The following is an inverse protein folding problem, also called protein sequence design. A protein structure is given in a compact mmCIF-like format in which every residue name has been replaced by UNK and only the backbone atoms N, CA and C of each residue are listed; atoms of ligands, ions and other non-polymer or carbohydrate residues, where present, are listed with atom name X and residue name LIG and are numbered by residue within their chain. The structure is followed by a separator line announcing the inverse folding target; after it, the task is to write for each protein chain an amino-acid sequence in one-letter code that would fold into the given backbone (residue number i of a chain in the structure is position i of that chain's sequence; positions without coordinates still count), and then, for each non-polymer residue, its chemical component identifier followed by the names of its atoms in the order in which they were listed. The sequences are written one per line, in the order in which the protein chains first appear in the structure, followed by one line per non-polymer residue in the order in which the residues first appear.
data_IF_633137860811
#
_entry.id   IF_633137860811
#
_cell.length_a   1.000
_cell.length_b   1.000
_cell.length_c   1.000
_cell.angle_alpha   90.00
_cell.angle_beta   90.00
_cell.angle_gamma   90.00
#
_symmetry.space_group_name_H-M   'P 1'
#
loop_
_entity.id
_entity.type
_entity.pdbx_description
1 polymer ?
#
# COMPACT_ATOMS: atom_id res chain seq x y z
N UNK A 1 -9.10 -4.53 2.22
CA UNK A 1 -9.37 -4.47 3.32
C UNK A 1 -10.01 -3.06 3.78
N UNK A 2 -10.45 -2.66 5.29
CA UNK A 2 -11.02 -1.45 5.99
C UNK A 2 -9.93 -1.03 6.54
N UNK A 3 -9.45 0.23 7.26
CA UNK A 3 -8.61 -0.28 7.92
C UNK A 3 -8.77 1.71 8.44
N UNK A 4 -9.14 2.25 9.53
CA UNK A 4 -8.56 3.84 9.94
C UNK A 4 -9.11 4.64 9.20
N UNK A 5 -10.51 4.55 8.36
CA UNK A 5 -11.09 5.30 7.65
C UNK A 5 -10.40 5.10 6.32
N UNK A 6 -9.65 4.29 5.95
CA UNK A 6 -9.34 3.79 4.28
C UNK A 6 -9.23 2.44 3.80
N UNK A 7 -9.91 2.35 2.69
CA UNK A 7 -10.34 1.12 1.62
C UNK A 7 -8.93 1.11 1.43
N UNK A 8 -8.28 -0.05 1.81
CA UNK A 8 -6.98 -1.04 0.65
C UNK A 8 -7.38 -1.81 -0.48
N UNK A 9 -7.10 -1.80 -0.98
CA UNK A 9 -7.13 -2.76 -2.54
C UNK A 9 -5.58 -3.41 -2.73
N UNK A 10 -5.94 -4.86 -2.09
CA UNK A 10 -4.26 -5.73 -2.73
C UNK A 10 -4.41 -6.62 -3.93
N UNK A 11 -3.27 -6.52 -4.93
CA UNK A 11 -3.46 -6.94 -5.60
C UNK A 11 -2.00 -8.15 -6.14
N UNK A 12 -2.04 -9.60 -6.11
CA UNK A 12 -0.98 -10.30 -6.16
C UNK A 12 -0.34 -9.93 -7.37
N UNK A 13 1.47 -9.71 -7.60
CA UNK A 13 2.31 -9.31 -8.56
C UNK A 13 3.50 -10.51 -8.41
N UNK A 14 3.25 -10.29 -9.37
CA UNK A 14 5.20 -11.15 -10.09
C UNK A 14 6.13 -10.49 -10.51
N UNK A 15 5.87 -9.20 -10.20
CA UNK A 15 6.81 -8.00 -10.54
C UNK A 15 6.85 -7.05 -9.87
N UNK A 16 6.87 -6.70 -8.53
CA UNK A 16 7.21 -6.10 -7.31
C UNK A 16 8.79 -6.60 -7.86
N UNK A 17 9.54 -4.58 -8.21
CA UNK A 17 10.75 -4.50 -7.72
C UNK A 17 11.64 -3.75 -6.94
N UNK A 18 12.68 -4.37 -5.86
CA UNK A 18 13.36 -4.03 -5.07
C UNK A 18 14.55 -4.11 -5.03
N UNK A 19 15.20 -3.46 -3.92
CA UNK A 19 16.38 -3.45 -4.19
C UNK A 19 16.86 -4.49 -2.82
N UNK A 20 17.89 -5.65 -3.87
CA UNK A 20 18.51 -6.80 -2.01
C UNK A 20 19.84 -6.12 -2.17
N UNK A 21 20.33 -6.10 -0.62
CA UNK A 21 21.17 -5.84 -0.31
C UNK A 21 22.16 -6.87 -0.11
N UNK A 22 21.93 -8.15 0.16
CA UNK A 22 22.57 -9.05 0.02
C UNK A 22 23.44 -9.47 -1.54
N UNK A 23 22.25 -9.45 -2.69
CA UNK A 23 23.06 -9.51 -3.73
C UNK A 23 23.49 -7.71 -4.33
N UNK A 24 22.90 -6.53 -3.55
CA UNK A 24 23.47 -5.15 -4.05
C UNK A 24 23.06 -4.62 -5.43
N UNK A 25 22.05 -5.72 -5.72
CA UNK A 25 20.73 -5.10 -7.19
C UNK A 25 19.87 -5.10 -7.33
N UNK A 26 18.71 -4.30 -7.96
CA UNK A 26 17.25 -4.33 -8.18
C UNK A 26 16.92 -6.02 -8.66
N UNK A 27 16.23 -6.42 -7.87
CA UNK A 27 15.34 -7.77 -8.58
C UNK A 27 14.24 -7.57 -7.94
N UNK A 28 13.36 -8.92 -8.85
CA UNK A 28 11.70 -8.61 -9.38
C UNK A 28 11.65 -9.86 -8.14
N UNK A 29 10.18 -9.75 -7.47
CA UNK A 29 9.58 -10.67 -6.28
C UNK A 29 8.58 -10.98 -6.93
N UNK A 30 7.85 -12.13 -6.33
CA UNK A 30 6.91 -12.12 -6.21
C UNK A 30 6.32 -11.54 -5.17
N UNK A 31 4.97 -10.74 -4.70
CA UNK A 31 4.23 -9.67 -3.87
C UNK A 31 3.13 -9.40 -4.48
N UNK A 32 2.97 -8.33 -3.95
CA UNK A 32 1.81 -7.51 -3.55
C UNK A 32 1.69 -5.92 -3.62
N UNK A 33 0.85 -5.51 -4.92
CA UNK A 33 0.52 -4.27 -5.16
C UNK A 33 -0.67 -3.51 -4.27
N UNK A 34 -0.21 -2.63 -3.43
CA UNK A 34 -1.18 -2.10 -2.43
C UNK A 34 -1.89 -0.34 -2.85
N UNK A 35 -2.70 -0.58 -2.59
CA UNK A 35 -3.50 1.14 -3.56
C UNK A 35 -4.20 1.68 -2.08
N UNK A 36 -4.55 2.49 -1.61
CA UNK A 36 -4.98 3.13 -0.38
C UNK A 36 -5.69 4.21 -1.23
N UNK A 37 -7.27 4.21 -1.14
CA UNK A 37 -8.15 5.03 -0.78
C UNK A 37 -9.09 5.23 0.05
N UNK A 38 -9.23 6.44 -0.01
CA UNK A 38 -10.25 7.29 1.17
C UNK A 38 -11.62 5.95 1.39
N UNK A 39 -11.97 5.84 2.21
CA UNK A 39 -13.46 5.25 2.57
C UNK A 39 -14.56 6.02 2.28
N UNK A 40 -14.44 7.33 2.19
CA UNK A 40 -15.70 8.40 1.70
C UNK A 40 -15.67 8.53 0.04
N UNK A 41 -14.51 7.50 -0.71
CA UNK A 41 -14.52 7.76 -2.31
C UNK A 41 -15.22 6.27 -2.42
N UNK A 42 -16.45 6.13 -2.64
CA UNK A 42 -16.81 5.43 -3.16
C UNK A 42 -16.67 4.40 -4.15
N UNK A 43 -16.36 4.80 -5.26
CA UNK A 43 -15.74 4.36 -6.35
C UNK A 43 -13.99 4.31 -6.93
N UNK A 44 -13.59 4.71 -5.59
CA UNK A 44 -11.85 4.42 -5.74
C UNK A 44 -11.04 4.94 -6.98
N UNK A 45 -11.44 5.83 -7.52
CA UNK A 45 -11.03 6.07 -8.19
C UNK A 45 -9.49 6.72 -8.55
N UNK A 46 -9.11 7.05 -7.69
CA UNK A 46 -8.10 7.59 -7.41
C UNK A 46 -7.51 7.46 -6.15
N UNK A 47 -6.14 6.02 -5.76
CA UNK A 47 -5.80 6.44 -4.73
C UNK A 47 -4.73 7.00 -3.82
N UNK A 48 -4.59 7.47 -2.79
CA UNK A 48 -4.26 8.15 -1.91
C UNK A 48 -3.34 8.19 -1.84
N UNK A 49 -2.67 6.47 -1.78
CA UNK A 49 -1.19 6.20 -1.79
C UNK A 49 -1.17 4.64 -2.48
N UNK A 50 0.27 4.73 -2.71
CA UNK A 50 0.21 3.23 -3.94
C UNK A 50 1.58 2.76 -3.24
N UNK A 51 1.85 1.22 -2.62
CA UNK A 51 3.15 0.64 -2.07
C UNK A 51 2.97 -0.51 -2.59
N UNK A 52 4.43 -1.32 -2.71
CA UNK A 52 4.60 -2.37 -2.83
C UNK A 52 5.32 -3.42 -2.31
N UNK A 53 5.16 -4.66 -1.73
CA UNK A 53 5.29 -5.66 -1.15
C UNK A 53 6.06 -6.68 -1.80
N UNK A 54 7.50 -6.96 -1.91
CA UNK A 54 7.87 -7.87 -2.04
C UNK A 54 8.22 -9.32 -1.12
N UNK A 55 7.80 -10.29 -0.96
CA UNK A 55 7.71 -11.68 -0.56
C UNK A 55 9.38 -12.09 -0.29
N UNK A 56 9.68 -12.50 0.34
CA UNK A 56 11.42 -12.79 0.69
C UNK A 56 12.46 -11.66 1.26
N UNK A 57 11.71 -10.01 0.68
CA UNK A 57 12.39 -8.86 1.08
C UNK A 57 11.19 -8.34 2.35
N UNK A 58 10.13 -7.70 2.22
CA UNK A 58 9.58 -7.07 3.04
C UNK A 58 8.82 -8.05 3.66
N UNK A 59 8.43 -9.19 3.28
CA UNK A 59 7.78 -10.50 4.27
C UNK A 59 8.48 -11.15 4.19
N UNK A 60 9.00 -11.69 5.57
CA UNK A 60 9.97 -12.90 5.44
C UNK A 60 9.04 -14.26 5.32
N UNK A 61 7.59 -14.38 5.82
CA UNK A 61 7.35 -15.39 5.72
C UNK A 61 5.50 -15.28 4.85
N UNK A 62 5.53 -16.43 4.37
CA UNK A 62 4.63 -16.51 2.88
C UNK A 62 3.13 -16.91 3.51
N UNK A 63 2.53 -16.24 5.39
CA UNK A 63 1.48 -15.97 5.24
C UNK A 63 0.80 -14.67 4.94
N UNK A 64 -0.54 -14.72 4.65
CA UNK A 64 -1.81 -13.59 4.07
C UNK A 64 -1.66 -12.42 5.82
N UNK A 65 -1.78 -13.31 7.18
CA UNK A 65 -1.80 -12.59 7.92
C UNK A 65 -0.27 -11.73 8.26
N UNK A 66 0.48 -11.64 7.66
CA UNK A 66 1.76 -10.85 7.71
C UNK A 66 1.51 -9.60 6.56
N UNK A 67 0.88 -10.16 5.35
CA UNK A 67 0.45 -8.85 4.67
C UNK A 67 -0.22 -7.94 5.67
N UNK A 68 -1.31 -8.25 6.05
CA UNK A 68 -2.59 -7.32 6.40
C UNK A 68 -1.66 -6.46 7.20
N UNK A 69 -1.01 -7.37 8.52
CA UNK A 69 -0.22 -6.29 9.47
C UNK A 69 0.69 -5.07 8.92
N UNK A 70 1.51 -5.61 7.81
CA UNK A 70 2.63 -4.71 7.38
C UNK A 70 1.58 -3.65 6.77
N UNK A 71 0.73 -3.96 6.05
CA UNK A 71 -0.35 -2.83 6.00
C UNK A 71 -0.81 -1.97 6.37
N UNK A 72 -1.19 -2.50 7.72
CA UNK A 72 -2.05 -1.76 8.97
C UNK A 72 -0.49 -0.92 9.32
N UNK A 73 0.59 -1.33 9.69
CA UNK A 73 2.09 -0.58 10.39
C UNK A 73 2.04 0.36 9.42
N UNK A 74 2.11 0.13 8.20
CA UNK A 74 2.41 1.51 7.03
C UNK A 74 1.29 2.63 7.31
N UNK A 75 0.16 1.91 6.94
CA UNK A 75 -0.80 3.44 7.61
C UNK A 75 -0.77 4.08 8.89
N UNK A 76 -0.58 2.91 9.72
CA UNK A 76 0.05 3.67 11.67
C UNK A 76 1.12 4.74 11.09
N UNK A 77 2.17 4.21 10.47
CA UNK A 77 3.12 5.15 10.39
C UNK A 77 3.04 6.71 9.36
N UNK A 78 1.92 6.59 8.27
CA UNK A 78 1.73 7.44 7.34
C UNK A 78 0.40 8.01 7.62
N UNK A 79 -0.48 7.50 8.93
CA UNK A 79 -1.76 8.03 9.10
C UNK A 79 -2.52 9.45 9.21
N UNK A 80 -1.28 10.75 9.70
CA UNK A 80 -1.57 12.02 8.92
C UNK A 80 -0.93 12.21 7.84
N UNK A 81 -0.24 11.95 6.96
CA UNK A 81 0.45 12.18 5.63
C UNK A 81 -1.15 11.77 4.79
N UNK A 82 -1.62 9.99 4.91
CA UNK A 82 -2.70 9.99 4.07
C UNK A 82 -4.11 10.87 4.66
N UNK A 83 -3.95 11.30 5.76
CA UNK A 83 -5.31 12.25 5.86
C UNK A 83 -5.19 13.44 5.47
N UNK A 84 -3.94 14.00 5.22
CA UNK A 84 -3.69 15.05 3.91
C UNK A 84 -4.02 15.16 2.46
N UNK A 85 -3.58 13.76 2.49
CA UNK A 85 -3.67 13.58 0.94
C UNK A 85 -5.41 13.21 0.47
N UNK A 86 -6.04 12.76 1.72
CA UNK A 86 -7.58 12.65 1.68
C UNK A 86 -7.97 13.92 1.91
N UNK A 87 -7.95 15.27 2.54
CA UNK A 87 -8.78 16.09 2.12
C UNK A 87 -7.87 17.30 1.00
N UNK A 88 -6.59 16.78 0.49
CA UNK A 88 -6.33 17.38 -0.97
C UNK A 88 -7.45 16.86 -2.06
N UNK A 89 -7.39 15.31 -2.00
CA UNK A 89 -8.42 14.88 -3.21
C UNK A 89 -9.79 15.50 -3.40
N UNK A 90 -10.58 15.45 -1.88
CA UNK A 90 -11.50 16.09 -2.10
C UNK A 90 -11.86 17.53 -2.04
N UNK A 91 -10.55 18.19 -1.77
CA UNK A 91 -10.67 19.73 -2.02
C UNK A 91 -10.79 20.02 -3.54
N UNK A 92 -9.69 19.27 -4.34
CA UNK A 92 -9.63 19.13 -6.06
C UNK A 92 -10.22 18.48 -6.89
N UNK A 93 -11.46 17.52 -6.01
CA UNK A 93 -12.56 17.19 -6.80
C UNK A 93 -13.89 18.48 -7.09
N UNK A 94 -13.80 19.31 -6.03
CA UNK A 94 -14.89 20.19 -6.19
C UNK A 94 -14.47 21.14 -7.00
N UNK A 95 -13.23 21.77 -7.41
CA UNK A 95 -13.12 22.68 -7.98
C UNK A 95 -13.01 22.52 -9.63
#
# INVERSE_FOLDING_TARGET
MKYKGFNVIVFVSTKVQKFDYDSKKYQMYNGFNCFIYSNYDENCYTPLDCFDLAIGIDIKEKKYFWVEDYIKNYIDNKFDELKQLEKEYFLNKHN
#
